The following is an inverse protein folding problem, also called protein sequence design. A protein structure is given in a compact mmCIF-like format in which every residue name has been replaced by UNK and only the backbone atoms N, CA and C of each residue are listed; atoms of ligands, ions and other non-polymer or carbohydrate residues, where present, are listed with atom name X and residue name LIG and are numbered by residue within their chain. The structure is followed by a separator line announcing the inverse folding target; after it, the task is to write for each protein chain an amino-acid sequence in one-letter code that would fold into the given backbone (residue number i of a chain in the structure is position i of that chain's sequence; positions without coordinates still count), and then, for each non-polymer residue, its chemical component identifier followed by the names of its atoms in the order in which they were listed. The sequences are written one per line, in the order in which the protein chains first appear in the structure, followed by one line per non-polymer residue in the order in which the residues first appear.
data_IF_198240142292
#
_entry.id   IF_198240142292
#
_cell.length_a   1.000
_cell.length_b   1.000
_cell.length_c   1.000
_cell.angle_alpha   90.00
_cell.angle_beta   90.00
_cell.angle_gamma   90.00
#
_symmetry.space_group_name_H-M   'P 1'
#
loop_
_entity.id
_entity.type
_entity.pdbx_description
1 polymer ?
#
# COMPACT_ATOMS: atom_id res chain seq x y z
N UNK A 1 -44.86 -15.64 57.82
CA UNK A 1 -43.90 -16.75 58.25
C UNK A 1 -43.80 -16.87 56.68
N UNK A 2 -41.93 -17.98 56.39
CA UNK A 2 -42.05 -18.57 55.38
C UNK A 2 -41.63 -17.49 54.41
N UNK A 3 -40.00 -17.17 54.07
CA UNK A 3 -39.06 -17.74 53.90
C UNK A 3 -38.85 -18.63 52.59
N UNK A 4 -37.41 -18.41 51.62
CA UNK A 4 -37.46 -19.27 50.45
C UNK A 4 -37.91 -18.73 49.37
N UNK A 5 -36.71 -17.99 48.15
CA UNK A 5 -35.69 -18.42 48.00
C UNK A 5 -34.81 -17.38 47.42
N UNK A 6 -33.47 -17.13 47.20
CA UNK A 6 -32.86 -16.84 45.91
C UNK A 6 -32.14 -17.80 45.00
N UNK A 7 -32.54 -17.21 43.58
CA UNK A 7 -31.27 -17.84 43.09
C UNK A 7 -30.94 -17.51 41.51
N UNK A 8 -30.08 -16.88 41.31
CA UNK A 8 -29.64 -16.39 39.99
C UNK A 8 -29.36 -17.11 38.80
N UNK A 9 -30.01 -16.97 37.68
CA UNK A 9 -29.41 -17.49 36.58
C UNK A 9 -28.88 -16.97 35.71
N UNK A 10 -28.11 -16.66 35.42
CA UNK A 10 -26.81 -15.02 34.79
C UNK A 10 -27.24 -15.39 33.34
N UNK A 11 -27.70 -14.30 32.77
CA UNK A 11 -27.73 -13.77 31.43
C UNK A 11 -26.11 -13.05 31.17
N UNK A 12 -24.73 -14.02 30.87
CA UNK A 12 -24.07 -13.71 30.52
C UNK A 12 -24.11 -13.37 29.06
N UNK A 13 -24.85 -11.85 28.58
CA UNK A 13 -24.76 -11.93 27.30
C UNK A 13 -23.65 -11.05 26.75
N UNK A 14 -21.74 -11.85 27.11
CA UNK A 14 -20.96 -11.04 26.33
C UNK A 14 -20.54 -10.60 25.11
N UNK A 15 -20.31 -9.85 24.82
CA UNK A 15 -20.19 -8.76 23.77
C UNK A 15 -19.17 -9.78 23.28
N UNK A 16 -19.84 -10.47 21.31
CA UNK A 16 -18.43 -11.09 20.69
C UNK A 16 -18.08 -9.60 20.09
N UNK A 17 -16.66 -10.01 21.06
CA UNK A 17 -15.55 -9.50 19.77
C UNK A 17 -15.33 -9.35 18.32
N UNK A 18 -15.83 -8.56 17.64
CA UNK A 18 -15.13 -8.82 16.17
C UNK A 18 -14.05 -8.13 16.10
N UNK A 19 -13.24 -9.38 15.54
CA UNK A 19 -11.97 -9.36 15.62
C UNK A 19 -11.95 -8.40 14.15
N UNK A 20 -11.89 -7.07 14.36
CA UNK A 20 -11.59 -5.80 13.69
C UNK A 20 -10.62 -6.56 12.30
N UNK A 21 -10.52 -7.10 11.39
CA UNK A 21 -9.57 -6.99 10.37
C UNK A 21 -9.90 -6.19 10.05
N UNK A 22 -8.23 -5.35 9.72
CA UNK A 22 -7.73 -4.50 9.74
C UNK A 22 -8.15 -4.68 7.91
N UNK A 23 -9.30 -3.75 7.23
CA UNK A 23 -9.31 -4.51 6.04
C UNK A 23 -7.75 -3.61 5.71
N UNK A 24 -6.63 -4.00 4.41
CA UNK A 24 -5.88 -4.08 4.52
C UNK A 24 -5.82 -2.85 3.23
N UNK A 25 -5.99 -1.35 3.59
CA UNK A 25 -6.20 -0.50 3.07
C UNK A 25 -4.76 -0.66 1.96
N UNK A 26 -5.50 -0.26 0.89
CA UNK A 26 -4.14 -0.19 -0.78
C UNK A 26 -3.66 0.44 0.04
N UNK A 27 -2.00 0.97 0.37
CA UNK A 27 -1.42 2.27 0.81
C UNK A 27 -0.46 3.02 -0.84
N UNK A 28 -0.95 4.03 -0.82
CA UNK A 28 0.16 4.36 -2.10
C UNK A 28 1.56 4.37 -1.65
N UNK A 29 2.38 4.17 -2.52
CA UNK A 29 3.87 3.38 -3.14
C UNK A 29 4.49 4.97 -3.83
N UNK A 30 5.40 5.64 -2.98
CA UNK A 30 5.70 7.01 -3.43
C UNK A 30 7.02 6.51 -3.91
N UNK A 31 7.54 6.64 -5.26
CA UNK A 31 8.76 6.71 -5.77
C UNK A 31 9.44 8.21 -5.95
N UNK A 32 10.53 8.55 -5.56
CA UNK A 32 11.18 9.60 -5.78
C UNK A 32 12.50 8.97 -6.28
N UNK A 33 12.40 9.84 -8.03
CA UNK A 33 13.22 9.83 -8.75
C UNK A 33 14.63 11.27 -8.77
N UNK A 34 15.53 10.38 -9.96
CA UNK A 34 16.42 12.01 -9.94
C UNK A 34 16.20 13.06 -10.88
N UNK A 35 15.62 12.48 -12.18
CA UNK A 35 14.68 13.63 -13.22
C UNK A 35 13.08 13.29 -13.50
N UNK A 36 12.35 13.94 -13.97
CA UNK A 36 11.42 13.87 -14.14
C UNK A 36 11.00 14.96 -15.30
N UNK A 37 10.44 14.52 -16.40
CA UNK A 37 10.14 15.93 -17.55
C UNK A 37 8.97 14.92 -18.08
N UNK A 38 8.08 15.62 -19.22
CA UNK A 38 6.90 15.31 -19.65
C UNK A 38 6.99 14.13 -20.35
N UNK A 39 8.32 13.56 -21.46
CA UNK A 39 8.59 12.48 -21.64
C UNK A 39 8.86 11.10 -20.74
N UNK A 40 9.26 11.31 -19.33
CA UNK A 40 9.34 10.28 -18.43
C UNK A 40 8.19 10.00 -17.96
N UNK A 41 6.76 11.05 -17.90
CA UNK A 41 5.56 10.81 -17.32
C UNK A 41 4.80 9.78 -18.15
N UNK A 42 4.90 10.15 -19.70
CA UNK A 42 4.63 9.32 -20.83
C UNK A 42 5.33 7.95 -20.69
N UNK A 43 6.53 7.71 -20.38
CA UNK A 43 6.90 6.46 -20.60
C UNK A 43 6.92 5.68 -19.03
N UNK A 44 6.95 6.24 -17.98
CA UNK A 44 6.30 5.66 -17.04
C UNK A 44 4.71 5.47 -16.75
N UNK A 45 3.70 5.67 -17.10
CA UNK A 45 2.37 5.41 -17.07
C UNK A 45 2.28 4.67 -18.12
N UNK A 46 2.51 4.07 -19.32
CA UNK A 46 2.78 3.33 -20.50
C UNK A 46 3.17 2.12 -19.73
N UNK A 47 4.36 1.91 -18.74
CA UNK A 47 4.84 0.82 -18.26
C UNK A 47 4.02 0.26 -17.92
N UNK A 48 3.30 1.61 -16.73
CA UNK A 48 2.80 0.78 -15.48
C UNK A 48 1.54 0.41 -15.41
N UNK A 49 0.71 1.06 -16.93
CA UNK A 49 -0.30 0.36 -17.55
C UNK A 49 -1.08 -1.15 -17.87
N UNK A 50 0.69 -1.37 -18.27
CA UNK A 50 0.78 -2.89 -18.47
C UNK A 50 0.67 -3.39 -17.28
N UNK A 51 1.16 -3.23 -16.15
CA UNK A 51 1.32 -3.54 -14.65
C UNK A 51 -0.50 -3.99 -14.21
N UNK A 52 -1.01 -5.13 -14.34
CA UNK A 52 -2.58 -5.46 -13.90
C UNK A 52 -2.83 -5.12 -12.33
N UNK A 53 -1.63 -5.32 -11.75
CA UNK A 53 -1.67 -5.02 -10.11
C UNK A 53 -1.90 -3.13 -9.81
N UNK A 54 -1.77 -2.62 -10.65
CA UNK A 54 -1.87 -0.96 -10.07
C UNK A 54 -2.93 -0.75 -10.86
N UNK A 55 -3.67 -0.08 -10.16
CA UNK A 55 -5.12 1.22 -10.24
C UNK A 55 -4.73 2.07 -10.91
N UNK A 56 -3.53 2.80 -10.58
CA UNK A 56 -3.32 4.23 -10.76
C UNK A 56 -1.91 4.62 -10.52
N UNK A 57 -0.88 5.41 -11.92
CA UNK A 57 0.22 5.81 -11.45
C UNK A 57 -0.49 8.06 -11.39
N UNK A 58 0.24 8.16 -10.91
CA UNK A 58 0.64 9.34 -10.37
C UNK A 58 1.59 10.25 -10.45
N UNK A 59 2.39 11.31 -11.29
CA UNK A 59 3.63 11.69 -11.62
C UNK A 59 3.84 13.12 -11.36
N UNK A 60 4.47 13.41 -10.45
CA UNK A 60 4.90 15.07 -10.51
C UNK A 60 6.34 15.32 -10.78
N UNK A 61 6.09 15.98 -11.70
CA UNK A 61 7.88 16.68 -12.44
C UNK A 61 8.27 17.76 -11.06
N UNK A 62 7.52 18.40 -10.74
CA UNK A 62 8.12 20.07 -9.36
C UNK A 62 8.86 18.64 -8.44
N UNK A 63 7.80 17.13 -7.81
CA UNK A 63 8.17 16.89 -6.68
C UNK A 63 9.47 15.77 -7.30
N UNK A 64 9.67 15.15 -8.33
CA UNK A 64 9.97 14.20 -9.12
C UNK A 64 9.57 12.74 -8.79
N UNK A 65 8.53 12.95 -8.42
CA UNK A 65 8.11 11.36 -7.95
C UNK A 65 6.96 10.76 -8.22
N UNK A 66 6.65 10.10 -8.44
CA UNK A 66 5.81 8.90 -8.88
C UNK A 66 5.05 7.81 -7.85
N UNK A 67 3.65 8.76 -7.72
CA UNK A 67 2.89 7.78 -6.84
C UNK A 67 2.32 6.60 -7.42
N UNK A 68 1.98 5.59 -7.15
CA UNK A 68 1.29 3.97 -7.48
C UNK A 68 0.99 3.89 -6.52
N UNK A 69 -0.96 3.29 -7.05
CA UNK A 69 -1.62 3.01 -6.31
C UNK A 69 -2.19 1.68 -6.83
N UNK A 70 -2.23 0.84 -5.47
CA UNK A 70 -2.05 -0.33 -6.08
C UNK A 70 -3.92 -1.00 -6.27
N UNK A 71 -4.25 -2.20 -6.88
CA UNK A 71 -5.84 -2.61 -6.61
C UNK A 71 -5.46 -2.89 -5.49
N UNK A 72 -7.02 -2.68 -4.75
CA UNK A 72 -7.40 -3.45 -3.78
C UNK A 72 -7.08 -4.64 -3.25
N UNK A 73 -6.68 -4.91 -1.79
CA UNK A 73 -5.74 -5.94 -1.66
C UNK A 73 -4.76 -6.63 -2.25
N UNK A 74 -4.27 -6.03 -3.17
CA UNK A 74 -2.87 -6.10 -3.91
C UNK A 74 -1.76 -5.50 -3.33
N UNK A 75 -0.41 -6.33 -3.14
CA UNK A 75 0.83 -5.94 -2.28
C UNK A 75 1.90 -6.26 -3.45
N UNK A 76 2.28 -4.76 -3.57
CA UNK A 76 3.26 -4.98 -4.99
C UNK A 76 4.54 -5.42 -4.49
N UNK A 77 5.07 -5.64 -5.23
CA UNK A 77 6.99 -5.65 -4.49
C UNK A 77 7.88 -4.81 -4.39
N UNK A 78 8.08 -4.33 -3.44
CA UNK A 78 9.58 -3.45 -3.35
C UNK A 78 10.60 -3.87 -4.46
N UNK A 79 10.56 -4.72 -4.99
CA UNK A 79 12.29 -5.31 -5.51
C UNK A 79 11.43 -4.66 -6.88
N UNK A 80 10.56 -5.26 -7.35
CA UNK A 80 9.71 -5.46 -8.71
C UNK A 80 9.55 -4.03 -9.01
N UNK A 81 9.00 -3.08 -8.54
CA UNK A 81 8.55 -1.51 -8.75
C UNK A 81 10.26 -0.92 -9.07
N UNK A 82 11.44 -0.73 -8.31
CA UNK A 82 12.54 -0.82 -8.46
C UNK A 82 12.89 -0.88 -9.56
N UNK A 83 12.64 -2.56 -9.88
CA UNK A 83 13.56 -3.10 -11.26
C UNK A 83 12.73 -2.24 -12.72
N UNK A 84 11.21 -2.32 -12.23
CA UNK A 84 10.64 -1.87 -13.47
C UNK A 84 11.04 -0.20 -13.70
N UNK A 85 10.96 0.11 -12.76
CA UNK A 85 12.07 1.54 -12.98
C UNK A 85 13.14 1.63 -13.65
N UNK A 86 14.00 1.43 -12.83
CA UNK A 86 15.44 0.89 -13.62
C UNK A 86 15.30 0.44 -15.03
N UNK A 87 14.80 -0.32 -15.41
CA UNK A 87 14.17 -1.34 -17.08
C UNK A 87 14.08 0.02 -17.70
N UNK A 88 13.42 0.99 -17.21
CA UNK A 88 12.82 2.17 -18.24
C UNK A 88 13.65 3.63 -18.24
N UNK A 89 14.73 3.20 -17.53
CA UNK A 89 16.21 4.33 -17.90
C UNK A 89 15.69 4.95 -16.30
N UNK A 90 14.81 5.28 -15.42
CA UNK A 90 15.05 5.52 -14.45
C UNK A 90 15.76 5.52 -13.31
N UNK A 91 15.98 6.75 -12.59
CA UNK A 91 17.47 6.24 -11.48
C UNK A 91 16.19 6.58 -9.94
N UNK A 92 15.65 5.43 -9.55
CA UNK A 92 15.21 5.34 -7.78
C UNK A 92 16.28 5.87 -7.26
N UNK A 93 15.57 6.83 -6.22
CA UNK A 93 16.42 7.76 -5.21
C UNK A 93 15.62 6.88 -3.45
N UNK A 94 14.27 7.23 -3.44
CA UNK A 94 13.62 6.54 -2.48
C UNK A 94 12.19 6.48 -2.93
N UNK A 95 12.42 5.24 -2.31
CA UNK A 95 10.86 4.31 -2.28
C UNK A 95 10.47 4.63 -0.69
N UNK A 96 8.83 5.17 -0.85
CA UNK A 96 8.19 5.02 0.60
C UNK A 96 6.89 4.24 0.16
N UNK A 97 6.94 2.90 1.15
CA UNK A 97 5.52 1.90 1.00
C UNK A 97 5.33 1.39 2.53
N UNK A 98 4.21 1.06 2.30
CA UNK A 98 3.54 0.55 3.94
C UNK A 98 4.73 -0.30 4.88
N UNK A 99 5.13 -1.05 4.48
CA UNK A 99 6.14 -1.81 4.24
C UNK A 99 7.91 -0.94 5.13
N UNK A 100 7.63 -0.30 4.05
CA UNK A 100 8.69 0.86 4.84
C UNK A 100 9.66 1.82 3.78
N UNK A 101 10.45 2.30 4.05
CA UNK A 101 11.50 3.15 3.07
C UNK A 101 12.49 2.85 2.59
N UNK A 102 12.54 2.93 1.66
CA UNK A 102 13.92 2.35 0.69
C UNK A 102 14.62 3.90 0.10
N UNK A 103 16.22 3.68 0.89
CA UNK A 103 16.81 4.36 -0.40
C UNK A 103 17.83 3.99 -0.99
N UNK A 104 17.96 2.87 -1.19
CA UNK A 104 18.54 1.87 -2.15
C UNK A 104 17.73 0.50 -2.48
N UNK A 105 18.48 -0.12 -3.90
CA UNK A 105 17.24 -1.66 -4.33
C UNK A 105 17.15 -2.61 -3.28
N UNK A 106 15.12 -2.58 -2.87
CA UNK A 106 14.90 -3.77 -1.69
C UNK A 106 16.38 -5.27 -2.73
N UNK A 107 16.56 -5.86 -1.54
CA UNK A 107 16.99 -7.07 -1.73
C UNK A 107 15.82 -8.81 -1.48
N UNK A 108 14.52 -7.67 -1.34
CA UNK A 108 13.24 -9.11 -1.41
C UNK A 108 11.75 -8.36 -1.89
#
# INVERSE_FOLDING_TARGET
MCLSGVLLLGAMLGPFSSARATEPKSQNIIMTVGEMCGGCVKKITKRFDTVGEVAKVDCSIEKKSVTLVPRDKVRLSPKGIWEIMEGIGKTPKKMIMPDGTFTSKPKF
#
